data_IF_613910501652
#
_entry.id   IF_613910501652
#
_cell.length_a   1.000
_cell.length_b   1.000
_cell.length_c   1.000
_cell.angle_alpha   90.00
_cell.angle_beta   90.00
_cell.angle_gamma   90.00
#
_symmetry.space_group_name_H-M   'P 1'
#
loop_
_entity.id
_entity.type
_entity.pdbx_description
1 polymer ?
#
# COMPACT_ATOMS: atom_id res chain seq x y z
N UNK A 1 20.08 -20.62 11.10
CA UNK A 1 19.30 -20.15 10.51
C UNK A 1 19.03 -18.35 10.84
N UNK A 2 18.93 -17.63 10.00
CA UNK A 2 18.46 -16.06 10.08
C UNK A 2 17.41 -15.80 10.69
N UNK A 3 16.48 -15.63 11.26
CA UNK A 3 15.37 -15.28 12.22
C UNK A 3 14.91 -13.88 11.84
N UNK A 4 13.32 -13.55 10.98
CA UNK A 4 13.32 -12.44 11.06
C UNK A 4 11.35 -12.12 11.00
N UNK A 5 11.41 -11.33 11.69
CA UNK A 5 10.16 -10.46 12.39
C UNK A 5 9.42 -9.94 11.61
N UNK A 6 8.53 -9.82 11.21
CA UNK A 6 7.20 -8.99 10.44
C UNK A 6 6.34 -8.57 11.50
N UNK A 7 6.78 -6.75 11.56
CA UNK A 7 5.67 -5.97 12.77
C UNK A 7 4.72 -5.39 11.88
N UNK A 8 3.58 -5.25 12.11
CA UNK A 8 2.29 -4.25 11.96
C UNK A 8 1.67 -4.02 12.75
N UNK A 9 0.66 -3.20 12.99
CA UNK A 9 -0.28 -2.50 13.53
C UNK A 9 -1.75 -3.54 13.99
N UNK A 10 -1.63 -4.31 12.47
CA UNK A 10 -2.68 -5.49 12.40
C UNK A 10 -2.71 -5.69 11.31
N UNK A 11 -3.35 -7.29 11.18
CA UNK A 11 -2.99 -8.22 10.06
C UNK A 11 -4.41 -8.15 9.58
N UNK A 12 -4.82 -8.81 7.81
CA UNK A 12 -5.85 -9.00 7.26
C UNK A 12 -6.67 -10.01 7.84
N UNK A 13 -6.61 -10.58 9.01
CA UNK A 13 -7.97 -11.31 9.59
C UNK A 13 -7.83 -10.61 10.97
N UNK A 14 -7.79 -9.50 11.12
CA UNK A 14 -8.44 -8.74 12.12
C UNK A 14 -9.20 -7.35 10.95
N UNK A 15 -8.35 -6.45 9.89
CA UNK A 15 -8.91 -5.52 9.36
C UNK A 15 -8.54 -5.65 7.51
N UNK A 16 -9.74 -5.56 7.26
CA UNK A 16 -9.66 -6.01 6.12
C UNK A 16 -9.52 -4.41 5.21
N UNK A 17 -7.57 -3.88 5.18
CA UNK A 17 -7.78 -2.82 4.75
C UNK A 17 -6.60 -3.09 3.17
N UNK A 18 -6.10 -2.12 2.53
CA UNK A 18 -5.30 -2.21 1.81
C UNK A 18 -4.01 -2.51 1.98
N UNK A 19 -3.16 -1.80 3.27
CA UNK A 19 -2.22 -2.53 3.57
C UNK A 19 -2.08 -3.98 4.21
N UNK A 20 -2.87 -4.10 5.34
CA UNK A 20 -3.10 -5.27 5.47
C UNK A 20 -3.19 -6.30 4.81
N UNK A 21 -3.68 -6.14 4.00
CA UNK A 21 -3.88 -7.03 2.48
C UNK A 21 -2.56 -7.12 1.50
N UNK A 22 -2.17 -6.13 1.43
CA UNK A 22 -0.63 -6.02 1.04
C UNK A 22 0.42 -7.38 1.62
N UNK A 23 0.37 -6.86 2.94
CA UNK A 23 1.36 -7.20 4.23
C UNK A 23 0.99 -8.85 4.19
N UNK A 24 -0.48 -9.25 4.18
CA UNK A 24 -0.69 -10.82 4.22
C UNK A 24 -0.21 -11.48 2.84
N UNK A 25 0.15 -11.01 2.16
CA UNK A 25 0.86 -11.52 0.53
C UNK A 25 2.34 -11.53 0.83
N UNK A 26 2.59 -10.32 1.27
CA UNK A 26 4.10 -10.71 1.34
C UNK A 26 4.54 -11.24 2.49
N UNK A 27 3.85 -11.33 3.68
CA UNK A 27 4.37 -12.39 4.79
C UNK A 27 4.24 -13.82 4.62
N UNK A 28 3.14 -14.33 3.65
CA UNK A 28 3.06 -15.80 3.39
C UNK A 28 4.31 -16.10 2.08
N UNK A 29 4.67 -15.09 1.24
CA UNK A 29 5.98 -14.82 -0.03
C UNK A 29 7.56 -15.30 0.72
N UNK A 30 7.57 -14.77 2.07
CA UNK A 30 8.31 -14.58 2.77
C UNK A 30 8.98 -16.04 3.67
N UNK A 31 7.03 -16.62 3.93
CA UNK A 31 7.62 -17.79 4.71
C UNK A 31 7.70 -18.84 3.57
N UNK A 32 7.54 -18.80 2.38
CA UNK A 32 7.91 -19.73 1.41
C UNK A 32 9.15 -20.02 1.17
N UNK A 33 10.06 -18.94 1.14
CA UNK A 33 12.05 -18.43 0.73
C UNK A 33 12.27 -18.77 1.81
N UNK A 34 11.54 -18.75 3.17
CA UNK A 34 12.99 -17.95 4.48
C UNK A 34 12.26 -19.42 5.29
N UNK A 35 13.47 -19.40 6.29
CA UNK A 35 13.01 -20.81 7.32
C UNK A 35 12.40 -20.48 8.25
N UNK A 36 12.57 -19.11 8.54
CA UNK A 36 12.00 -18.79 10.15
C UNK A 36 11.62 -17.53 9.56
N UNK A 37 9.57 -17.25 9.42
CA UNK A 37 9.65 -15.95 9.53
C UNK A 37 8.18 -15.71 10.63
N UNK A 38 8.51 -15.17 11.71
CA UNK A 38 7.20 -14.81 12.71
C UNK A 38 6.51 -13.09 12.28
N UNK A 39 5.42 -12.82 12.94
CA UNK A 39 4.49 -11.94 12.77
C UNK A 39 4.11 -11.59 13.97
N UNK A 40 4.07 -10.20 14.63
CA UNK A 40 3.61 -10.09 16.05
C UNK A 40 2.96 -8.63 15.65
N UNK A 41 1.60 -8.12 16.19
CA UNK A 41 1.18 -7.01 16.31
C UNK A 41 2.17 -6.21 17.04
N UNK A 42 2.78 -4.96 16.19
CA UNK A 42 3.60 -3.75 16.50
C UNK A 42 3.23 -3.12 18.40
N UNK A 43 2.30 -3.43 19.06
CA UNK A 43 2.01 -2.84 20.72
C UNK A 43 2.63 -4.34 21.28
N UNK A 44 2.19 -5.21 20.43
CA UNK A 44 3.08 -6.63 21.86
C UNK A 44 4.24 -6.92 21.42
N UNK A 45 4.95 -6.22 20.61
CA UNK A 45 6.67 -6.59 20.52
C UNK A 45 7.47 -6.44 21.83
N UNK A 46 8.03 -6.84 22.17
CA UNK A 46 8.96 -6.26 23.68
C UNK A 46 10.81 -6.60 23.15
N UNK A 47 11.22 -5.60 23.50
CA UNK A 47 12.80 -5.77 23.44
C UNK A 47 13.32 -7.52 23.62
N UNK A 48 13.22 -8.26 24.35
CA UNK A 48 13.27 -9.55 24.36
C UNK A 48 13.24 -10.16 22.56
N UNK A 49 12.01 -9.99 22.14
CA UNK A 49 11.64 -10.07 20.58
C UNK A 49 12.77 -9.57 20.09
N UNK A 50 13.21 -8.45 19.95
CA UNK A 50 14.55 -7.73 19.27
C UNK A 50 15.38 -8.12 19.58
N UNK A 51 16.01 -9.22 20.34
CA UNK A 51 17.37 -10.16 20.48
C UNK A 51 17.30 -11.45 19.99
N UNK A 52 16.04 -11.97 19.38
CA UNK A 52 15.64 -13.50 19.93
C UNK A 52 15.50 -13.35 17.69
N UNK A 53 15.60 -12.21 16.97
CA UNK A 53 15.56 -12.45 15.87
C UNK A 53 16.57 -11.49 15.10
N UNK A 54 16.99 -11.58 14.15
CA UNK A 54 18.14 -11.14 13.26
C UNK A 54 17.70 -10.07 12.42
N UNK A 55 16.61 -10.05 11.67
CA UNK A 55 16.05 -9.48 10.23
C UNK A 55 14.45 -8.85 11.03
N UNK A 56 14.41 -7.70 10.51
CA UNK A 56 12.81 -6.91 11.20
C UNK A 56 12.63 -6.59 9.91
N UNK A 57 11.18 -6.92 9.11
CA UNK A 57 10.42 -5.68 8.57
C UNK A 57 9.14 -5.15 9.06
N UNK A 58 8.99 -4.23 9.30
CA UNK A 58 7.96 -3.16 10.17
C UNK A 58 7.40 -2.16 8.72
N UNK A 59 6.52 -2.79 8.99
CA UNK A 59 4.93 -2.38 8.01
C UNK A 59 4.32 -1.49 8.36
N UNK A 60 3.15 -1.52 9.53
CA UNK A 60 2.99 -0.27 10.90
C UNK A 60 3.21 -0.84 11.53
N UNK A 61 3.97 0.91 12.14
CA UNK A 61 3.63 1.00 13.24
C UNK A 61 3.97 2.11 14.30
N UNK A 62 2.73 2.38 14.02
CA UNK A 62 2.22 3.46 14.93
C UNK A 62 1.60 2.95 16.41
N UNK A 63 1.22 1.67 16.42
CA UNK A 63 1.25 1.19 18.10
C UNK A 63 2.64 1.02 18.25
N UNK A 64 3.88 0.91 18.09
CA UNK A 64 5.10 0.38 18.21
C UNK A 64 5.84 1.48 19.32
N UNK A 65 6.15 0.55 20.56
CA UNK A 65 6.87 1.39 21.53
C UNK A 65 7.73 2.02 20.83
N UNK A 66 8.18 3.74 21.84
CA UNK A 66 9.62 4.16 21.38
C UNK A 66 10.86 3.53 21.91
N UNK A 67 10.63 2.60 23.53
CA UNK A 67 11.57 1.85 23.89
C UNK A 67 12.11 1.28 21.93
N UNK A 68 11.55 0.25 21.73
CA UNK A 68 11.68 -0.87 20.70
C UNK A 68 12.01 -0.11 19.54
N UNK A 69 11.10 1.18 18.57
CA UNK A 69 11.62 2.06 17.95
C UNK A 69 13.36 1.88 18.44
N UNK A 70 13.57 3.15 19.68
CA UNK A 70 14.94 3.10 19.53
C UNK A 70 15.94 1.56 19.33
N UNK A 71 15.68 0.60 19.91
CA UNK A 71 16.55 -0.44 20.29
C UNK A 71 16.41 -1.02 18.83
N UNK A 72 15.86 -1.03 18.33
CA UNK A 72 15.43 -1.65 16.47
C UNK A 72 16.60 -0.71 15.71
N UNK A 73 17.13 0.77 16.23
CA UNK A 73 17.93 1.68 15.16
C UNK A 73 19.18 0.77 15.21
N UNK A 74 19.45 -0.37 16.04
CA UNK A 74 20.91 -1.00 15.62
C UNK A 74 20.61 -2.08 15.41
N UNK A 75 19.51 -2.86 14.66
CA UNK A 75 19.40 -3.55 14.20
C UNK A 75 19.38 -3.95 12.61
N UNK A 76 19.27 -4.85 11.92
CA UNK A 76 19.04 -5.03 10.69
C UNK A 76 17.55 -5.10 10.28
N UNK A 77 17.03 -3.47 9.58
CA UNK A 77 15.93 -3.42 9.59
C UNK A 77 14.95 -2.52 8.37
N UNK A 78 14.03 -2.69 7.83
CA UNK A 78 13.37 -2.03 6.96
C UNK A 78 11.83 -1.37 7.24
N UNK A 79 11.59 -0.18 6.95
CA UNK A 79 10.46 0.16 6.85
C UNK A 79 9.51 -0.18 5.27
N UNK A 80 8.34 -1.07 5.53
CA UNK A 80 7.53 -1.19 5.04
C UNK A 80 6.10 -0.30 4.69
N UNK A 81 5.96 0.60 3.89
CA UNK A 81 5.88 2.09 4.15
C UNK A 81 4.09 2.30 2.98
N UNK A 82 2.75 1.87 4.10
CA UNK A 82 1.93 1.82 3.33
C UNK A 82 1.13 3.51 3.48
N UNK A 83 1.30 4.48 4.29
CA UNK A 83 1.31 5.68 4.81
C UNK A 83 2.41 6.39 4.93
N UNK A 84 2.12 7.74 5.82
CA UNK A 84 3.53 8.52 6.24
C UNK A 84 3.30 8.92 7.58
N UNK A 85 3.92 7.72 8.15
CA UNK A 85 4.01 7.48 9.51
C UNK A 85 5.08 8.37 10.16
N UNK A 86 5.78 9.13 9.35
CA UNK A 86 6.73 10.22 9.72
C UNK A 86 5.77 11.67 10.41
N UNK A 87 4.64 11.73 9.84
CA UNK A 87 4.18 12.83 10.24
C UNK A 87 3.09 12.59 11.44
N UNK A 88 2.66 13.88 12.37
CA UNK A 88 1.78 13.49 13.57
C UNK A 88 0.40 13.07 12.47
N UNK A 89 0.23 13.73 12.06
CA UNK A 89 -1.31 13.76 11.33
C UNK A 89 -1.23 12.40 10.54
N UNK A 90 -0.16 11.79 9.40
CA UNK A 90 -0.37 10.65 8.70
C UNK A 90 -0.71 11.27 7.54
N UNK A 91 -0.61 12.48 7.47
CA UNK A 91 -1.43 13.19 6.09
C UNK A 91 -0.61 14.27 5.62
N UNK A 92 -0.21 14.02 4.38
CA UNK A 92 0.73 15.32 3.51
C UNK A 92 -0.04 16.14 3.24
N UNK A 93 -1.30 15.75 2.40
CA UNK A 93 -2.58 16.47 1.43
C UNK A 93 -2.64 17.78 2.51
N UNK A 94 -2.41 17.96 3.85
CA UNK A 94 -3.06 19.14 4.80
C UNK A 94 -2.24 20.20 4.43
N UNK A 95 -0.71 19.83 3.75
CA UNK A 95 -0.17 20.66 3.88
C UNK A 95 0.20 21.54 2.51
N UNK A 96 0.81 22.28 1.70
CA UNK A 96 0.81 23.30 0.52
C UNK A 96 2.02 22.56 0.26
N UNK A 97 1.84 21.95 -1.10
CA UNK A 97 2.68 20.63 -1.56
C UNK A 97 3.44 19.91 -0.84
N UNK A 98 2.66 18.96 -0.12
CA UNK A 98 3.04 17.92 0.87
C UNK A 98 4.30 18.56 1.71
N UNK A 99 4.61 19.20 2.11
CA UNK A 99 5.55 20.13 2.85
C UNK A 99 5.14 20.23 4.31
N UNK A 100 5.49 19.47 5.46
CA UNK A 100 4.97 19.83 6.67
C UNK A 100 6.05 20.35 7.16
N UNK A 101 5.67 21.63 7.94
CA UNK A 101 6.70 22.37 9.35
C UNK A 101 7.15 21.03 9.87
N UNK A 102 8.81 21.29 10.43
CA UNK A 102 9.32 20.46 11.28
C UNK A 102 9.06 19.95 12.45
N UNK A 103 7.99 20.79 12.91
CA UNK A 103 7.54 20.43 14.21
C UNK A 103 6.53 19.33 14.31
N UNK A 104 6.27 18.94 13.08
CA UNK A 104 5.08 17.78 12.61
C UNK A 104 5.51 16.70 12.04
N UNK A 105 6.78 16.85 11.78
CA UNK A 105 7.69 15.89 11.74
C UNK A 105 8.21 14.53 12.64
N UNK A 106 7.81 13.19 13.08
CA UNK A 106 8.31 12.41 13.88
C UNK A 106 9.02 11.23 13.47
N UNK A 107 9.10 10.36 13.97
CA UNK A 107 10.18 9.51 14.50
C UNK A 107 11.33 9.27 12.86
N UNK A 108 11.74 10.35 12.42
CA UNK A 108 12.39 10.52 11.41
C UNK A 108 13.72 9.56 11.42
N UNK A 109 14.59 9.78 12.81
CA UNK A 109 15.38 8.96 12.91
C UNK A 109 15.33 7.13 12.78
N UNK A 110 14.10 6.92 12.95
CA UNK A 110 13.98 5.74 12.68
C UNK A 110 13.78 5.47 11.15
N UNK A 111 13.42 6.46 10.17
CA UNK A 111 13.38 6.12 9.18
C UNK A 111 14.93 6.16 8.68
N UNK A 112 15.88 6.99 9.01
CA UNK A 112 17.33 7.37 8.58
C UNK A 112 18.29 5.90 8.94
N UNK A 113 17.78 5.40 10.18
CA UNK A 113 18.46 4.14 10.48
C UNK A 113 17.92 2.85 9.91
N UNK A 114 16.69 2.83 9.16
CA UNK A 114 16.01 1.99 8.45
C UNK A 114 16.87 1.68 7.12
N UNK A 115 17.51 0.04 7.05
CA UNK A 115 18.36 -0.18 5.64
C UNK A 115 17.36 0.15 4.50
N UNK A 116 16.52 -0.16 4.31
CA UNK A 116 15.46 0.65 3.38
C UNK A 116 13.79 1.10 3.73
N UNK A 117 13.50 2.18 3.29
CA UNK A 117 11.99 2.22 3.03
C UNK A 117 11.34 2.35 1.77
N UNK A 118 10.53 1.27 2.03
CA UNK A 118 10.29 0.44 0.63
C UNK A 118 8.52 1.69 0.44
N UNK A 119 8.15 2.41 -0.40
CA UNK A 119 7.46 2.93 -0.59
C UNK A 119 6.54 2.94 -2.04
N UNK A 120 5.54 2.55 -1.84
CA UNK A 120 4.42 1.98 -2.82
C UNK A 120 4.76 2.61 -4.26
N UNK A 121 4.70 3.53 -4.47
CA UNK A 121 4.77 4.35 -5.88
C UNK A 121 5.88 5.59 -5.64
N UNK A 122 6.38 6.00 -7.18
CA UNK A 122 7.71 6.90 -7.12
C UNK A 122 6.48 8.18 -6.21
N UNK A 123 5.74 8.02 -6.83
CA UNK A 123 4.55 9.67 -5.83
C UNK A 123 5.04 9.41 -4.50
N UNK A 124 4.92 8.37 -3.81
CA UNK A 124 4.86 8.11 -2.79
C UNK A 124 6.36 8.71 -2.28
N UNK A 125 7.22 7.61 -2.61
CA UNK A 125 8.67 7.88 -2.59
C UNK A 125 9.20 9.17 -2.38
N UNK A 126 8.42 10.15 -3.78
CA UNK A 126 9.07 11.77 -3.93
C UNK A 126 8.53 12.35 -2.51
N UNK A 127 7.34 12.27 -2.01
CA UNK A 127 6.84 12.89 -0.96
C UNK A 127 7.70 12.69 0.41
N UNK A 128 8.11 10.93 0.72
CA UNK A 128 9.06 10.71 1.65
C UNK A 128 10.60 11.38 1.63
N UNK A 129 10.98 11.42 0.62
CA UNK A 129 12.28 11.90 0.36
C UNK A 129 12.37 13.29 -0.01
N UNK A 130 11.05 13.92 0.08
CA UNK A 130 11.61 15.28 0.22
C UNK A 130 11.22 15.89 1.57
N UNK A 131 10.50 15.14 2.24
CA UNK A 131 10.18 15.88 3.87
C UNK A 131 11.31 15.61 5.01
N UNK A 132 11.42 13.92 4.09
CA UNK A 132 12.95 13.24 5.67
C UNK A 132 13.92 13.66 4.89
N UNK A 133 14.65 13.86 3.39
CA UNK A 133 15.84 14.22 3.01
C UNK A 133 16.89 12.95 3.43
N UNK A 134 15.78 11.59 2.90
CA UNK A 134 16.59 10.47 3.28
C UNK A 134 17.23 9.86 1.25
N UNK A 135 18.42 9.06 1.56
CA UNK A 135 18.56 8.29 0.21
C UNK A 135 18.52 6.79 -0.14
N UNK A 136 17.80 6.20 1.27
CA UNK A 136 17.53 4.73 1.57
C UNK A 136 16.26 4.93 1.17
N UNK A 137 15.30 5.96 0.69
CA UNK A 137 14.22 5.45 0.10
C UNK A 137 13.84 4.72 -1.63
N UNK A 138 13.11 3.54 -1.43
CA UNK A 138 13.14 2.69 -2.46
C UNK A 138 11.61 2.54 -2.67
N UNK A 139 11.30 3.11 -4.14
CA UNK A 139 9.98 2.66 -4.95
C UNK A 139 10.02 1.13 -5.16
N UNK A 140 8.40 0.64 -4.88
CA UNK A 140 8.55 -0.28 -5.32
C UNK A 140 7.09 -0.06 -6.50
N UNK A 141 6.84 0.73 -7.24
CA UNK A 141 6.35 1.18 -8.20
C UNK A 141 5.07 0.07 -8.46
N UNK A 142 4.39 -0.87 -7.35
CA UNK A 142 3.64 -1.50 -7.27
C UNK A 142 3.03 -2.14 -6.07
N UNK A 143 1.63 -2.99 -6.00
CA UNK A 143 1.67 -3.89 -4.38
C UNK A 143 1.26 -5.22 -5.00
N UNK A 144 0.92 -5.78 -3.96
CA UNK A 144 1.27 -7.45 -4.10
C UNK A 144 -0.66 -7.60 -3.74
N UNK A 145 -1.00 -8.60 -4.66
CA UNK A 145 -2.14 -9.31 -5.08
C UNK A 145 -2.22 -10.97 -4.78
N UNK A 146 -3.10 -11.26 -3.78
CA UNK A 146 -2.94 -12.98 -3.87
C UNK A 146 -3.68 -13.83 -5.79
N UNK A 147 -2.96 -14.57 -5.29
CA UNK A 147 -3.49 -15.33 -7.29
C UNK A 147 -4.94 -15.50 -7.19
N UNK A 148 -5.38 -15.99 -6.22
CA UNK A 148 -7.39 -15.49 -6.30
C UNK A 148 -7.74 -14.36 -6.90
N UNK A 149 -7.47 -13.23 -6.50
CA UNK A 149 -7.81 -11.66 -6.92
C UNK A 149 -7.22 -11.78 -8.27
N UNK A 150 -6.11 -11.92 -8.87
CA UNK A 150 -6.31 -11.61 -9.99
C UNK A 150 -6.40 -12.94 -11.20
N UNK A 151 -7.15 -13.45 -10.68
CA UNK A 151 -7.92 -14.61 -11.36
C UNK A 151 -9.57 -14.15 -11.15
N UNK A 152 -10.06 -13.59 -10.64
CA UNK A 152 -11.47 -12.73 -10.41
C UNK A 152 -10.93 -11.35 -11.55
N UNK A 153 -10.17 -10.93 -11.32
CA UNK A 153 -9.55 -9.19 -12.00
C UNK A 153 -9.53 -9.70 -13.44
N UNK A 154 -9.12 -11.42 -13.88
CA UNK A 154 -9.22 -11.72 -15.53
C UNK A 154 -10.28 -11.99 -15.71
N UNK A 155 -11.56 -12.71 -14.80
CA UNK A 155 -12.83 -12.92 -15.41
C UNK A 155 -13.24 -11.88 -15.37
N UNK A 156 -13.52 -11.04 -14.54
CA UNK A 156 -13.88 -9.46 -14.78
C UNK A 156 -13.62 -8.31 -15.64
N UNK A 157 -12.23 -8.27 -16.24
CA UNK A 157 -11.62 -7.87 -17.48
C UNK A 157 -12.68 -8.62 -18.91
N UNK A 158 -12.90 -9.74 -19.06
CA UNK A 158 -13.75 -10.41 -19.93
C UNK A 158 -15.29 -10.37 -19.93
N UNK A 159 -15.64 -10.06 -18.62
CA UNK A 159 -17.29 -9.58 -18.29
C UNK A 159 -17.74 -8.25 -19.08
N UNK A 160 -18.66 -9.17 -19.74
CA UNK A 160 -19.42 -8.41 -21.14
C UNK A 160 -20.83 -7.22 -20.22
N UNK A 161 -20.14 -5.86 -20.10
CA UNK A 161 -20.76 -4.68 -19.23
C UNK A 161 -21.66 -4.19 -20.15
N UNK A 162 -22.71 -3.70 -19.97
CA UNK A 162 -23.84 -3.70 -21.02
C UNK A 162 -23.64 -2.03 -20.84
N UNK A 163 -24.63 -1.12 -20.63
CA UNK A 163 -24.21 0.41 -20.64
C UNK A 163 -23.47 0.93 -19.85
N UNK A 164 -22.92 2.07 -20.25
CA UNK A 164 -21.94 3.18 -19.43
C UNK A 164 -22.55 3.33 -17.46
N UNK A 165 -21.57 2.63 -16.89
CA UNK A 165 -22.56 2.89 -15.39
C UNK A 165 -20.92 3.06 -14.74
N UNK A 166 -20.91 3.77 -13.66
CA UNK A 166 -20.23 4.44 -12.68
C UNK A 166 -20.21 3.98 -11.30
N UNK A 167 -19.02 3.15 -11.15
CA UNK A 167 -18.77 3.06 -9.63
C UNK A 167 -18.27 3.94 -9.09
N UNK A 168 -19.12 4.13 -7.41
CA UNK A 168 -18.80 5.10 -6.38
C UNK A 168 -18.13 4.24 -4.80
N UNK A 169 -16.64 4.81 -4.85
CA UNK A 169 -16.63 3.52 -3.46
C UNK A 169 -17.35 4.07 -2.14
N UNK A 170 -17.75 3.37 -1.55
CA UNK A 170 -18.61 3.65 -0.15
C UNK A 170 -17.34 3.40 0.80
N UNK A 171 -16.97 4.80 1.47
CA UNK A 171 -16.09 4.28 2.63
C UNK A 171 -16.65 5.00 4.15
N UNK A 172 -16.89 4.98 4.58
CA UNK A 172 -16.48 5.43 6.34
C UNK A 172 -15.73 6.40 6.40
N UNK A 173 -14.47 6.44 5.78
CA UNK A 173 -13.31 7.17 6.14
C UNK A 173 -13.68 8.55 4.99
N UNK A 174 -13.17 9.58 6.00
CA UNK A 174 -13.27 10.75 5.19
C UNK A 174 -12.67 11.33 3.88
N UNK A 175 -11.30 11.00 4.11
CA UNK A 175 -10.34 11.50 3.01
C UNK A 175 -10.88 10.32 2.01
N UNK A 176 -11.38 9.45 1.70
CA UNK A 176 -11.62 8.85 0.55
C UNK A 176 -12.69 9.71 -0.59
N UNK A 177 -13.35 10.70 0.62
CA UNK A 177 -14.12 11.01 -0.10
C UNK A 177 -15.41 10.80 -1.35
N UNK A 178 -16.22 9.78 -0.99
CA UNK A 178 -17.42 9.48 -1.59
C UNK A 178 -18.20 10.39 -1.68
N UNK A 179 -18.66 11.60 -1.08
CA UNK A 179 -19.29 12.61 -1.32
C UNK A 179 -19.07 13.26 -2.76
N UNK A 180 -18.19 13.47 -2.54
CA UNK A 180 -17.22 14.71 -4.19
C UNK A 180 -17.67 13.70 -5.38
N UNK A 181 -17.47 12.39 -5.10
CA UNK A 181 -17.53 11.41 -6.32
C UNK A 181 -18.77 11.33 -6.56
N UNK A 182 -20.12 11.19 -5.26
CA UNK A 182 -20.93 11.00 -6.11
C UNK A 182 -21.57 12.53 -6.48
N UNK A 183 -21.17 13.42 -5.71
CA UNK A 183 -21.92 15.05 -6.53
C UNK A 183 -21.03 15.21 -7.78
N UNK A 184 -20.16 14.33 -8.58
CA UNK A 184 -19.50 14.23 -9.38
C UNK A 184 -20.87 14.04 -10.37
N UNK A 185 -20.85 12.50 -10.10
CA UNK A 185 -22.16 11.74 -10.79
C UNK A 185 -23.09 12.58 -11.18
N UNK A 186 -23.66 13.08 -10.04
CA UNK A 186 -24.97 13.75 -10.03
C UNK A 186 -25.24 15.12 -10.93
N UNK A 187 -24.10 15.81 -10.83
CA UNK A 187 -23.88 16.91 -11.43
C UNK A 187 -23.79 16.93 -12.64
N UNK A 188 -23.11 15.67 -13.39
CA UNK A 188 -23.27 14.97 -14.83
C UNK A 188 -23.85 14.38 -15.18
N UNK A 189 -25.11 14.15 -13.99
CA UNK A 189 -26.47 12.96 -14.75
C UNK A 189 -25.99 11.41 -14.98
N UNK A 190 -24.42 11.08 -14.40
CA UNK A 190 -24.01 9.85 -14.67
C UNK A 190 -25.01 8.67 -13.92
N UNK A 191 -25.29 7.47 -14.32
CA UNK A 191 -26.06 6.44 -14.09
C UNK A 191 -24.96 6.12 -13.52
N UNK A 192 -25.05 6.07 -11.54
CA UNK A 192 -24.17 5.31 -10.89
C UNK A 192 -24.40 4.24 -9.77
N UNK A 193 -23.75 3.66 -9.09
CA UNK A 193 -23.87 3.03 -8.08
C UNK A 193 -22.86 2.90 -6.91
N UNK A 194 -23.17 2.57 -5.72
CA UNK A 194 -22.25 2.16 -4.60
C UNK A 194 -21.79 0.98 -4.13
N UNK A 195 -20.23 1.11 -4.47
CA UNK A 195 -19.44 -0.24 -4.06
C UNK A 195 -19.63 0.18 -2.78
N UNK A 196 -19.93 -0.94 -2.08
CA UNK A 196 -19.50 -1.22 -0.45
C UNK A 196 -18.98 -1.93 0.14
N UNK A 197 -17.64 -1.73 1.55
CA UNK A 197 -16.98 -2.49 2.01
C UNK A 197 -17.64 -3.92 2.04
N UNK A 198 -16.96 -5.10 1.89
CA UNK A 198 -17.30 -6.33 1.58
C UNK A 198 -15.79 -7.31 1.88
N UNK A 199 -15.91 -8.36 1.61
CA UNK A 199 -14.79 -9.57 1.63
C UNK A 199 -14.27 -9.21 0.08
N UNK A 200 -12.81 -9.54 -0.42
CA UNK A 200 -12.44 -8.83 -1.21
C UNK A 200 -12.48 -9.21 -2.89
N UNK A 201 -12.78 -10.39 -2.90
CA UNK A 201 -13.12 -11.18 -3.85
C UNK A 201 -14.68 -10.85 -3.94
N UNK A 202 -15.38 -10.60 -3.26
CA UNK A 202 -16.81 -9.87 -3.99
C UNK A 202 -16.93 -8.86 -3.89
N UNK A 203 -16.23 -8.13 -3.37
CA UNK A 203 -15.48 -6.25 -3.76
C UNK A 203 -15.30 -6.17 -4.92
N UNK A 204 -14.39 -6.86 -5.44
CA UNK A 204 -13.87 -7.03 -6.74
C UNK A 204 -14.86 -7.64 -7.71
N UNK A 205 -15.80 -8.56 -7.67
CA UNK A 205 -17.07 -8.64 -8.94
C UNK A 205 -17.93 -7.76 -8.42
N UNK A 206 -18.15 -6.73 -7.69
CA UNK A 206 -19.22 -6.04 -7.32
C UNK A 206 -18.96 -4.51 -8.48
N UNK A 207 -17.71 -4.50 -8.05
CA UNK A 207 -16.92 -3.18 -8.30
C UNK A 207 -16.64 -3.53 -9.84
N UNK A 208 -16.36 -5.06 -10.77
CA UNK A 208 -15.84 -4.80 -11.80
C UNK A 208 -17.27 -5.19 -12.63
N UNK A 209 -18.68 -5.10 -12.22
CA UNK A 209 -19.43 -4.66 -13.12
C UNK A 209 -19.81 -3.35 -13.55
N UNK A 210 -19.09 -2.56 -13.32
CA UNK A 210 -19.29 -1.02 -13.67
C UNK A 210 -18.13 -1.14 -14.82
N UNK A 211 -18.64 0.02 -15.50
CA UNK A 211 -17.31 0.01 -16.74
C UNK A 211 -16.13 1.47 -16.24
N UNK A 212 -16.71 2.22 -15.25
CA UNK A 212 -15.97 3.25 -15.14
C UNK A 212 -15.44 3.69 -13.38
N UNK A 213 -14.84 3.61 -12.56
CA UNK A 213 -14.64 3.43 -11.50
C UNK A 213 -14.28 5.60 -11.14
N UNK A 214 -15.51 5.72 -10.27
CA UNK A 214 -15.21 7.66 -9.84
C UNK A 214 -14.45 7.53 -8.30
N UNK A 215 -13.23 7.74 -7.60
CA UNK A 215 -12.86 8.35 -7.18
C UNK A 215 -11.89 9.58 -7.21
N UNK A 216 -11.72 9.73 -5.81
CA UNK A 216 -11.73 11.39 -6.00
C UNK A 216 -11.35 11.57 -4.30
N UNK A 217 -9.96 10.97 -4.30
CA UNK A 217 -9.36 11.17 -2.66
C UNK A 217 -9.58 12.86 -2.02
N UNK A 218 -9.46 13.01 -1.30
CA UNK A 218 -8.76 14.50 -0.89
C UNK A 218 -7.32 14.00 -0.12
N UNK A 219 -6.29 13.48 -0.02
CA UNK A 219 -5.35 12.72 0.49
C UNK A 219 -4.60 12.42 -0.65
N UNK A 220 -3.17 12.39 -0.76
CA UNK A 220 -2.58 11.15 -1.05
C UNK A 220 -2.41 9.88 -1.16
N UNK A 221 -2.92 9.46 -2.03
CA UNK A 221 -3.19 7.77 -1.72
C UNK A 221 -1.69 7.06 -2.18
N UNK A 222 -0.74 6.23 -1.87
CA UNK A 222 0.34 5.65 -1.69
C UNK A 222 0.70 5.11 -2.90
N UNK A 223 -1.00 4.36 -3.56
CA UNK A 223 -0.55 3.65 -4.96
C UNK A 223 -2.31 3.54 -5.04
N UNK A 224 -3.23 3.22 -4.38
CA UNK A 224 -4.56 3.16 -4.57
C UNK A 224 -4.75 2.02 -5.06
N UNK A 225 -5.22 0.80 -4.39
CA UNK A 225 -5.17 -0.26 -4.63
C UNK A 225 -6.52 -0.18 -5.37
N UNK A 226 -7.53 0.02 -5.36
CA UNK A 226 -8.88 -0.11 -5.81
C UNK A 226 -8.64 0.74 -7.26
N UNK A 227 -7.82 1.58 -7.57
CA UNK A 227 -7.32 1.88 -8.97
C UNK A 227 -7.03 1.50 -9.95
N UNK A 228 -5.84 0.61 -9.37
CA UNK A 228 -4.74 -0.10 -9.83
C UNK A 228 -5.99 -1.29 -10.43
N UNK A 229 -6.87 -1.89 -9.75
CA UNK A 229 -7.83 -3.32 -9.64
C UNK A 229 -8.92 -2.83 -10.61
N UNK A 230 -9.62 -1.72 -10.66
CA UNK A 230 -10.35 -1.20 -11.72
C UNK A 230 -9.57 -1.25 -12.78
N UNK A 231 -8.40 -0.77 -12.95
CA UNK A 231 -8.20 -0.91 -14.23
C UNK A 231 -7.46 -2.18 -14.91
N UNK A 232 -7.09 -3.13 -13.64
CA UNK A 232 -6.82 -4.68 -14.00
C UNK A 232 -8.03 -5.06 -15.08
N UNK A 233 -9.32 -5.11 -14.22
CA UNK A 233 -10.51 -5.21 -14.62
C UNK A 233 -10.86 -4.45 -16.11
N UNK A 234 -10.16 -3.42 -16.34
CA UNK A 234 -10.20 -3.30 -17.50
C UNK A 234 -11.49 -1.90 -17.55
N UNK A 235 -11.86 -1.60 -16.69
CA UNK A 235 -12.49 -0.33 -16.29
C UNK A 235 -12.10 0.74 -16.51
N UNK A 236 -12.68 2.36 -16.96
CA UNK A 236 -12.18 3.48 -16.71
C UNK A 236 -11.67 3.77 -15.74
N UNK A 237 -11.18 4.42 -15.28
CA UNK A 237 -11.20 5.76 -14.14
C UNK A 237 -10.82 6.75 -14.12
N UNK A 238 -11.58 7.76 -13.33
CA UNK A 238 -11.94 9.47 -12.92
C UNK A 238 -11.67 9.37 -11.71
N UNK A 239 -10.50 9.95 -11.69
CA UNK A 239 -9.99 10.23 -10.24
C UNK A 239 -9.03 11.52 -10.48
N UNK A 240 -8.21 12.30 -9.02
CA UNK A 240 -7.45 13.03 -9.08
C UNK A 240 -5.80 12.91 -9.41
N UNK A 241 -4.91 14.14 -9.09
CA UNK A 241 -3.76 13.82 -8.87
C UNK A 241 -3.12 13.40 -7.50
N UNK A 242 -3.87 13.05 -6.70
CA UNK A 242 -3.38 12.58 -4.83
C UNK A 242 -3.21 10.81 -5.45
N UNK A 243 -3.40 10.49 -6.49
CA UNK A 243 -3.42 8.69 -6.68
C UNK A 243 -2.04 8.17 -7.36
N UNK A 244 -1.18 7.63 -6.14
CA UNK A 244 0.52 7.48 -6.71
C UNK A 244 0.40 6.37 -7.83
N UNK A 245 -0.75 5.85 -7.99
CA UNK A 245 -0.26 4.40 -9.40
C UNK A 245 -0.53 5.63 -10.55
N UNK A 246 -0.84 6.36 -10.89
CA UNK A 246 -1.38 7.46 -12.21
C UNK A 246 -0.04 8.14 -12.45
N UNK A 247 1.19 7.99 -11.47
CA UNK A 247 2.55 8.66 -11.47
C UNK A 247 3.46 7.80 -12.00
N UNK A 248 3.24 6.31 -12.40
CA UNK A 248 3.97 4.97 -12.44
C UNK A 248 3.64 5.08 -13.98
N UNK A 249 4.94 4.72 -14.83
CA UNK A 249 4.83 4.50 -16.47
C UNK A 249 3.83 3.20 -16.92
N UNK A 250 3.66 2.40 -16.23
CA UNK A 250 2.56 1.26 -16.43
C UNK A 250 1.37 1.80 -16.16
N UNK A 251 0.95 2.90 -15.95
CA UNK A 251 -0.44 3.16 -15.57
C UNK A 251 -1.50 3.49 -17.02
N UNK A 252 -0.76 3.83 -18.16
CA UNK A 252 -1.04 3.44 -19.05
C UNK A 252 -1.84 2.37 -19.58
N UNK A 253 -1.14 1.36 -19.48
CA UNK A 253 -1.48 -0.55 -19.47
C UNK A 253 -2.97 -0.43 -18.33
N UNK A 254 -3.43 -1.18 -19.18
CA UNK A 254 -5.03 -2.09 -18.52
C UNK A 254 -5.15 -3.41 -19.34
N UNK A 255 -6.55 -4.14 -18.45
CA UNK A 255 -6.82 -5.31 -18.09
C UNK A 255 -5.82 -6.25 -18.12
N UNK A 256 -6.18 -7.42 -19.21
CA UNK A 256 -4.89 -8.57 -19.14
C UNK A 256 -3.29 -7.90 -19.03
N UNK A 257 -3.37 -6.84 -20.30
CA UNK A 257 -1.70 -6.32 -20.16
C UNK A 257 -1.03 -5.60 -18.62
N UNK A 258 -2.30 -5.25 -17.92
CA UNK A 258 -1.52 -4.29 -16.37
C UNK A 258 -1.87 -5.82 -15.57
N UNK A 259 -2.54 -6.82 -15.93
CA UNK A 259 -2.56 -8.35 -15.02
C UNK A 259 -1.10 -8.49 -15.01
N UNK A 260 -0.56 -8.68 -16.08
CA UNK A 260 0.41 -9.45 -16.25
C UNK A 260 1.86 -8.83 -16.04
N UNK A 261 1.53 -7.21 -16.08
CA UNK A 261 2.42 -6.08 -15.63
C UNK A 261 2.73 -6.86 -14.34
N UNK A 262 1.20 -6.58 -13.67
CA UNK A 262 1.85 -6.88 -11.83
C UNK A 262 2.20 -7.66 -11.69
N UNK A 263 1.72 -9.15 -12.39
CA UNK A 263 2.02 -10.51 -11.45
C UNK A 263 3.80 -10.29 -11.81
N UNK A 264 3.76 -10.04 -12.78
CA UNK A 264 6.18 -9.75 -12.90
C UNK A 264 6.24 -9.09 -11.48
N UNK A 265 5.74 -7.52 -11.78
CA UNK A 265 6.43 -6.53 -10.72
C UNK A 265 6.16 -6.97 -9.55
N UNK A 266 5.30 -8.07 -8.69
CA UNK A 266 5.35 -8.35 -7.33
C UNK A 266 6.73 -9.45 -7.37
N UNK A 267 6.39 -10.04 -8.47
CA UNK A 267 7.69 -11.07 -7.95
C UNK A 267 9.10 -10.20 -7.78
N UNK A 268 9.62 -8.74 -8.59
CA UNK A 268 10.61 -8.28 -8.35
C UNK A 268 9.99 -7.78 -7.07
N UNK A 269 9.02 -7.37 -6.61
CA UNK A 269 9.22 -6.37 -5.07
C UNK A 269 9.73 -7.46 -4.16
N UNK A 270 9.10 -8.83 -4.04
CA UNK A 270 9.41 -10.07 -3.37
C UNK A 270 10.87 -9.70 -2.94
N UNK A 271 11.30 -9.96 -4.57
CA UNK A 271 13.23 -10.39 -4.96
C UNK A 271 13.79 -9.07 -4.14
N UNK A 272 13.37 -7.81 -4.19
CA UNK A 272 14.09 -6.83 -4.09
C UNK A 272 13.93 -6.53 -2.39
N UNK A 273 12.83 -7.35 -1.26
CA UNK A 273 12.51 -6.88 -0.39
C UNK A 273 13.71 -7.72 0.25
N UNK A 274 13.58 -9.36 0.02
CA UNK A 274 14.32 -10.13 0.27
C UNK A 274 16.29 -9.79 -0.19
N UNK A 275 16.21 -9.43 -1.28
CA UNK A 275 17.66 -8.85 -1.94
C UNK A 275 18.44 -7.40 -0.58
N UNK A 276 17.61 -6.55 0.13
CA UNK A 276 17.95 -5.79 0.73
C UNK A 276 17.81 -5.95 2.27
N UNK A 277 17.10 -7.02 2.81
CA UNK A 277 17.08 -7.23 3.81
C UNK A 277 18.29 -8.31 4.04
N UNK A 278 18.49 -9.29 3.29
CA UNK A 278 19.71 -10.38 3.21
C UNK A 278 21.40 -9.99 2.62
N UNK A 279 21.05 -8.76 1.62
CA UNK A 279 22.60 -8.38 1.86
C UNK A 279 23.65 -8.05 3.04
N UNK A 280 24.23 -8.52 2.86
CA UNK A 280 25.76 -8.34 3.63
C UNK A 280 26.21 -7.27 3.46
N UNK A 281 25.89 -6.09 4.14
CA UNK A 281 26.44 -4.60 3.75
C UNK A 281 28.28 -5.18 3.40
N UNK A 282 28.70 -4.58 2.36
CA UNK A 282 29.88 -4.81 2.54
C UNK A 282 30.53 -3.66 3.44
N UNK A 283 31.50 -4.45 4.79
CA UNK A 283 32.12 -3.72 5.96
C UNK A 283 33.35 -2.96 5.65
#
# INVERSE_FOLDING_TARGET
>A
MSKTLFIADFFANQILGGGELNDAVLLERLRQTLSVVDALPSHEVRLSDCEAYDNFIVSNFVNLSKKVKDHLQSKNYVIYEHDHKYLVGRNPGVYPNFEPPASDIINRQFYVKARAVFCQSNFHAAIVKANLGLDNVVSLGGNLWPEEHFEVMEEMCKYSRGSTTYAVIQSPVLHKNTSEAVQYCEALQLEYGLVLPQEPVSFLRDLGTYTTLVFLPKTPETLSRVVVEARMMGMATKTTSNIGAIHEEWFTKKGLDLIDYMRRRQEEIIEMVLLIIFEKGEE
#
